data_IF_746845163322
#
_entry.id   IF_746845163322
#
_cell.length_a   1.000
_cell.length_b   1.000
_cell.length_c   1.000
_cell.angle_alpha   90.00
_cell.angle_beta   90.00
_cell.angle_gamma   90.00
#
_symmetry.space_group_name_H-M   'P 1'
#
loop_
_entity.id
_entity.type
_entity.pdbx_description
1 polymer ?
#
# COMPACT_ATOMS: atom_id res chain seq x y z
N UNK A 1 -24.20 -21.42 -4.05
CA UNK A 1 -22.92 -21.11 -3.37
C UNK A 1 -22.16 -19.71 -4.23
N UNK A 2 -22.39 -18.51 -4.33
CA UNK A 2 -21.79 -17.35 -4.98
C UNK A 2 -19.84 -17.89 -4.35
N UNK A 3 -19.07 -18.19 -5.23
CA UNK A 3 -17.53 -17.99 -4.83
C UNK A 3 -17.47 -16.56 -4.82
N UNK A 4 -16.79 -15.95 -3.98
CA UNK A 4 -16.05 -14.76 -3.51
C UNK A 4 -15.16 -14.79 -4.35
N UNK A 5 -14.13 -14.33 -5.18
CA UNK A 5 -13.07 -14.17 -6.13
C UNK A 5 -12.27 -13.12 -5.31
N UNK A 6 -11.85 -13.33 -4.19
CA UNK A 6 -11.11 -12.19 -4.24
C UNK A 6 -9.70 -11.81 -4.90
N UNK A 7 -9.99 -10.93 -5.99
CA UNK A 7 -8.84 -10.82 -6.07
C UNK A 7 -7.47 -9.95 -5.25
N UNK A 8 -5.93 -10.33 -5.51
CA UNK A 8 -5.08 -9.87 -4.66
C UNK A 8 -5.03 -8.43 -5.18
N UNK A 9 -4.81 -7.84 -4.06
CA UNK A 9 -4.92 -6.26 -4.82
C UNK A 9 -3.34 -6.00 -6.04
N UNK A 10 -3.55 -5.05 -6.75
CA UNK A 10 -2.85 -5.13 -7.96
C UNK A 10 -1.23 -4.51 -7.55
N UNK A 11 -0.55 -5.36 -8.27
CA UNK A 11 0.83 -5.38 -8.02
C UNK A 11 1.15 -3.22 -8.40
N UNK A 12 0.47 -2.72 -8.98
CA UNK A 12 0.51 -1.47 -8.72
C UNK A 12 0.06 -0.55 -7.54
N UNK A 13 -0.77 -0.60 -7.23
CA UNK A 13 -1.14 -0.76 -5.75
C UNK A 13 0.41 -0.67 -4.91
N UNK A 14 0.67 -1.88 -4.35
CA UNK A 14 2.32 -1.48 -3.74
C UNK A 14 3.36 -0.98 -4.23
N UNK A 15 3.58 -0.87 -5.68
CA UNK A 15 4.36 0.36 -6.06
C UNK A 15 4.52 1.50 -5.97
N UNK A 16 3.15 1.91 -5.67
CA UNK A 16 2.08 3.27 -5.46
C UNK A 16 2.59 3.78 -4.05
N UNK A 17 2.42 2.73 -3.38
CA UNK A 17 2.83 3.05 -2.02
C UNK A 17 4.20 2.66 -1.64
N UNK A 18 4.96 2.56 -2.10
CA UNK A 18 6.21 2.62 -2.00
C UNK A 18 6.80 3.80 -2.76
N UNK A 19 6.22 4.35 -3.27
CA UNK A 19 6.70 5.53 -4.47
C UNK A 19 6.50 6.73 -3.65
N UNK A 20 4.91 6.53 -3.18
CA UNK A 20 4.26 7.81 -2.38
C UNK A 20 5.19 7.78 -0.68
N UNK A 21 5.83 6.64 -0.09
CA UNK A 21 6.66 6.48 1.19
C UNK A 21 7.74 7.39 0.73
N UNK A 22 8.49 7.15 -0.37
CA UNK A 22 9.77 8.00 -0.64
C UNK A 22 9.85 9.42 -0.90
N UNK A 23 8.96 9.76 -1.55
CA UNK A 23 8.25 11.17 -2.10
C UNK A 23 7.68 11.22 -0.90
N UNK A 24 7.26 11.12 0.39
CA UNK A 24 6.82 11.50 1.19
C UNK A 24 7.95 11.99 2.47
N UNK A 25 9.19 11.46 2.08
CA UNK A 25 10.27 11.77 3.25
C UNK A 25 11.04 12.59 2.85
N UNK A 26 11.72 12.02 1.30
CA UNK A 26 12.49 13.49 0.56
C UNK A 26 11.73 14.65 -0.08
N UNK A 27 10.59 14.71 -0.53
CA UNK A 27 10.22 15.63 -0.84
C UNK A 27 9.27 16.37 0.06
N UNK A 28 8.29 16.03 0.72
CA UNK A 28 7.34 16.08 1.72
C UNK A 28 7.52 16.93 2.54
N UNK A 29 8.90 15.79 3.61
CA UNK A 29 9.44 16.59 4.67
C UNK A 29 10.07 18.14 4.38
N UNK A 30 10.53 18.87 2.97
CA UNK A 30 11.55 19.86 3.15
C UNK A 30 10.63 21.08 3.00
N UNK A 31 8.92 20.52 2.82
CA UNK A 31 7.45 21.66 2.62
C UNK A 31 7.12 21.66 4.08
N UNK A 32 7.13 20.66 4.65
CA UNK A 32 6.01 20.61 5.54
C UNK A 32 6.42 19.24 6.90
N UNK A 33 6.84 19.13 8.18
CA UNK A 33 7.18 18.29 8.68
C UNK A 33 5.79 17.59 9.26
N UNK A 34 4.25 18.35 9.06
CA UNK A 34 3.18 17.83 9.77
C UNK A 34 2.75 16.86 8.71
N UNK A 35 2.80 17.54 7.59
CA UNK A 35 2.16 16.69 5.97
C UNK A 35 3.51 15.76 6.12
N UNK A 36 4.31 15.24 6.20
CA UNK A 36 5.34 14.35 5.83
C UNK A 36 4.98 13.11 6.66
N UNK A 37 4.69 14.00 8.21
CA UNK A 37 4.02 12.42 9.10
C UNK A 37 2.79 11.92 8.26
N UNK A 38 1.84 12.69 8.20
CA UNK A 38 0.27 12.41 7.39
C UNK A 38 1.00 11.11 6.26
N UNK A 39 1.48 11.56 5.52
CA UNK A 39 1.58 11.13 4.14
C UNK A 39 2.46 9.62 4.43
N UNK A 40 3.29 9.82 5.12
CA UNK A 40 4.25 8.57 5.30
C UNK A 40 3.77 7.56 5.89
N UNK A 41 2.67 7.82 6.80
CA UNK A 41 1.85 6.90 7.71
C UNK A 41 0.53 6.50 6.69
N UNK A 42 0.18 7.13 5.95
CA UNK A 42 -0.89 7.59 4.88
C UNK A 42 -0.32 6.31 3.76
N UNK A 43 1.06 6.01 3.54
CA UNK A 43 1.56 5.33 2.44
C UNK A 43 2.28 3.86 3.37
N UNK A 44 2.61 4.03 4.62
CA UNK A 44 3.07 3.16 5.27
C UNK A 44 1.65 2.23 5.52
N UNK A 45 0.39 2.73 5.85
CA UNK A 45 -0.73 1.98 5.80
C UNK A 45 -1.25 1.07 5.01
N UNK A 46 -1.05 1.61 3.76
CA UNK A 46 -1.44 1.19 1.78
C UNK A 46 -0.05 0.22 1.82
N UNK A 47 0.92 0.40 1.98
CA UNK A 47 2.09 -0.56 2.02
C UNK A 47 1.37 -1.88 2.97
N UNK A 48 1.19 -2.05 4.78
CA UNK A 48 1.26 -2.91 5.21
C UNK A 48 -0.58 -3.51 4.58
N UNK A 49 -1.86 -2.83 4.35
CA UNK A 49 -2.75 -3.65 3.34
C UNK A 49 -2.42 -4.21 1.86
N UNK A 50 -1.51 -4.06 1.57
CA UNK A 50 -0.78 -4.42 0.01
C UNK A 50 -0.45 -6.01 0.48
N UNK A 51 0.35 -5.82 1.98
CA UNK A 51 1.51 -7.23 2.16
C UNK A 51 -0.21 -8.22 2.50
N UNK A 52 -1.17 -7.46 3.62
CA UNK A 52 -2.10 -8.49 3.88
C UNK A 52 -2.76 -8.79 3.03
N UNK A 53 -3.23 -8.38 1.25
CA UNK A 53 -4.10 -8.70 0.61
C UNK A 53 -3.50 -9.78 -0.18
N UNK A 54 -1.90 -9.64 -0.26
CA UNK A 54 -0.55 -10.67 -1.29
C UNK A 54 -0.28 -12.11 -0.08
N UNK A 55 -0.70 -11.74 0.78
CA UNK A 55 -0.47 -12.77 1.87
C UNK A 55 -2.01 -13.88 1.93
N UNK A 56 -3.14 -12.88 2.11
CA UNK A 56 -4.50 -13.74 2.45
C UNK A 56 -5.36 -14.12 0.82
N UNK A 57 -4.47 -13.06 0.15
CA UNK A 57 -5.02 -13.46 -1.56
C UNK A 57 -5.57 -14.56 -1.98
N UNK A 58 -6.47 -15.24 -2.54
CA UNK A 58 -6.74 -16.63 -2.78
C UNK A 58 -5.59 -17.00 -3.50
N UNK A 59 -4.89 -17.82 -2.97
CA UNK A 59 -4.05 -18.87 -3.77
C UNK A 59 -5.10 -19.86 -4.22
N UNK A 60 -5.06 -19.80 -5.83
CA UNK A 60 -5.96 -21.09 -6.48
C UNK A 60 -4.78 -22.01 -5.97
N UNK A 61 -5.20 -23.35 -4.72
CA UNK A 61 -4.93 -24.74 -4.82
C UNK A 61 -5.41 -25.31 -5.70
N UNK A 62 -4.54 -25.42 -7.29
CA UNK A 62 -4.37 -25.76 -7.85
C UNK A 62 -3.87 -27.73 -7.80
#
# INVERSE_FOLDING_TARGET
MMQKVYYPLNSAFMVTSILGFLVSIFYVGTLSTKWQFTFSLFFFLMFVASMISMTYGPSRAD
#
